data_IF_215985702746
#
_entry.id   IF_215985702746
#
_cell.length_a   1.000
_cell.length_b   1.000
_cell.length_c   1.000
_cell.angle_alpha   90.00
_cell.angle_beta   90.00
_cell.angle_gamma   90.00
#
_symmetry.space_group_name_H-M   'P 1'
#
loop_
_entity.id
_entity.type
_entity.pdbx_description
1 polymer ?
#
# COMPACT_ATOMS: atom_id res chain seq x y z
N UNK A 1 2.83 22.56 -2.45
CA UNK A 1 3.72 21.80 -3.62
C UNK A 1 4.03 20.50 -2.76
N UNK A 2 3.92 19.37 -3.94
CA UNK A 2 4.13 17.90 -3.38
C UNK A 2 5.55 17.49 -3.44
N UNK A 3 5.66 17.10 -2.21
CA UNK A 3 7.39 16.95 -1.63
C UNK A 3 6.98 15.41 -1.16
N UNK A 4 8.07 14.84 -1.62
CA UNK A 4 8.65 13.32 -0.89
C UNK A 4 9.14 13.51 -0.10
N UNK A 5 8.08 12.75 1.17
CA UNK A 5 8.85 12.77 2.87
C UNK A 5 9.82 11.48 3.57
N UNK A 6 9.14 10.68 2.70
CA UNK A 6 9.71 9.43 3.02
C UNK A 6 9.84 7.66 1.92
N UNK A 7 10.51 7.46 2.01
CA UNK A 7 10.79 6.75 0.75
C UNK A 7 10.89 5.01 1.67
N UNK A 8 10.44 3.94 1.23
CA UNK A 8 10.22 2.58 1.69
C UNK A 8 10.57 1.52 0.38
N UNK A 9 12.33 1.07 0.04
CA UNK A 9 11.99 -0.07 -0.81
C UNK A 9 11.71 -1.11 -0.61
N UNK A 10 10.37 -1.62 -1.27
CA UNK A 10 10.11 -3.11 -0.77
C UNK A 10 9.70 -4.13 -2.00
N UNK A 11 10.94 -4.93 -2.40
CA UNK A 11 10.83 -5.83 -3.14
C UNK A 11 11.17 -5.01 -4.73
N UNK A 12 10.11 -5.69 -5.44
CA UNK A 12 10.23 -4.89 -7.25
C UNK A 12 9.20 -3.02 -6.72
N UNK A 13 8.91 -3.12 -6.02
CA UNK A 13 8.06 -2.15 -5.88
C UNK A 13 8.88 -0.63 -4.64
N UNK A 14 8.57 0.70 -5.03
CA UNK A 14 9.19 1.89 -4.24
C UNK A 14 7.26 2.00 -3.18
N UNK A 15 7.35 2.25 -2.19
CA UNK A 15 6.62 2.93 -1.08
C UNK A 15 7.10 4.56 -0.86
N UNK A 16 5.91 5.42 -1.29
CA UNK A 16 6.57 6.61 -1.06
C UNK A 16 5.53 7.68 -0.28
N UNK A 17 5.88 8.61 1.19
CA UNK A 17 4.56 9.27 1.22
C UNK A 17 5.42 10.81 1.55
N UNK A 18 4.24 11.21 0.69
CA UNK A 18 4.59 12.27 -0.17
C UNK A 18 3.37 13.65 0.75
N UNK A 19 3.95 14.75 1.15
CA UNK A 19 3.03 15.20 1.55
C UNK A 19 2.43 16.82 0.19
N UNK A 20 1.36 17.04 0.45
CA UNK A 20 0.75 17.94 -0.45
C UNK A 20 0.10 19.06 0.47
N UNK A 21 0.56 20.35 0.67
CA UNK A 21 0.73 21.22 1.66
C UNK A 21 -1.12 21.94 1.41
N UNK A 22 -1.35 21.72 -0.08
CA UNK A 22 -2.83 21.79 -0.34
C UNK A 22 -3.96 21.35 -0.18
N UNK A 23 -3.65 19.90 0.91
CA UNK A 23 -5.00 19.07 0.86
C UNK A 23 -4.36 19.17 2.47
N UNK A 24 -5.31 19.94 3.02
CA UNK A 24 -5.54 20.39 4.92
C UNK A 24 -6.38 19.36 5.13
N UNK A 25 -7.36 18.21 4.66
CA UNK A 25 -7.49 17.00 5.52
C UNK A 25 -6.48 15.95 5.75
N UNK A 26 -6.33 15.77 4.53
CA UNK A 26 -5.05 14.47 4.53
C UNK A 26 -4.00 14.96 3.62
N UNK A 27 -2.86 15.70 4.43
CA UNK A 27 -1.92 16.22 3.62
C UNK A 27 -0.59 14.99 2.95
N UNK A 28 -1.04 13.91 4.17
CA UNK A 28 -0.04 13.21 3.53
C UNK A 28 -0.75 12.02 2.91
N UNK A 29 0.37 11.91 1.60
CA UNK A 29 0.08 10.48 0.87
C UNK A 29 0.90 9.15 0.92
N UNK A 30 0.21 8.08 0.41
CA UNK A 30 1.03 6.91 0.73
C UNK A 30 0.99 6.65 -0.61
N UNK A 31 1.87 6.35 -1.10
CA UNK A 31 1.98 5.84 -2.83
C UNK A 31 2.72 5.29 -3.55
N UNK A 32 2.28 3.93 -4.33
CA UNK A 32 3.01 2.75 -4.63
C UNK A 32 3.42 2.98 -6.11
N UNK A 33 5.26 2.71 -6.35
CA UNK A 33 5.66 2.90 -8.19
C UNK A 33 6.04 1.53 -7.82
N UNK A 34 6.49 1.03 -8.80
CA UNK A 34 7.06 0.24 -9.82
C UNK A 34 8.61 0.68 -9.64
N UNK A 35 9.41 0.19 -9.33
CA UNK A 35 11.03 0.33 -9.07
C UNK A 35 11.22 0.06 -10.73
N UNK A 36 11.06 -0.83 -11.62
CA UNK A 36 11.36 -1.25 -13.13
C UNK A 36 10.92 0.18 -13.78
N UNK A 37 9.75 0.65 -13.32
CA UNK A 37 8.93 2.16 -14.28
C UNK A 37 8.63 3.15 -13.31
N UNK A 38 9.72 3.80 -13.24
CA UNK A 38 9.35 4.84 -12.48
C UNK A 38 9.00 6.03 -12.81
N UNK A 39 7.91 5.97 -14.15
CA UNK A 39 7.41 7.16 -14.77
C UNK A 39 6.04 7.05 -13.94
N UNK A 40 5.67 5.95 -13.81
CA UNK A 40 4.40 5.61 -13.29
C UNK A 40 4.28 6.38 -11.60
N UNK A 41 3.78 7.56 -11.78
CA UNK A 41 3.71 8.21 -10.25
C UNK A 41 3.12 7.50 -9.71
N UNK A 42 2.86 6.31 -8.76
CA UNK A 42 2.40 5.31 -8.10
C UNK A 42 0.92 5.74 -7.67
N UNK A 43 0.28 5.05 -7.90
CA UNK A 43 -1.20 5.04 -7.37
C UNK A 43 -1.20 5.31 -6.07
N UNK A 44 -2.23 6.72 -5.85
CA UNK A 44 -2.20 6.66 -3.94
C UNK A 44 -3.13 5.36 -3.75
N UNK A 45 -2.90 4.84 -2.88
CA UNK A 45 -3.18 4.08 -1.94
C UNK A 45 -3.85 4.46 -0.60
N UNK A 46 -3.43 5.10 0.21
CA UNK A 46 -4.15 5.76 1.90
C UNK A 46 -3.81 7.06 1.86
N UNK A 47 -4.40 7.84 2.20
CA UNK A 47 -3.78 9.30 2.93
C UNK A 47 -4.16 8.84 4.53
N UNK A 48 -3.34 9.94 5.06
CA UNK A 48 -3.55 10.80 6.73
C UNK A 48 -3.16 11.67 7.17
N UNK A 49 -3.59 12.09 8.04
CA UNK A 49 -3.70 13.91 8.62
C UNK A 49 -1.55 14.28 9.18
N UNK A 50 -0.81 12.74 9.38
CA UNK A 50 0.59 12.96 9.64
C UNK A 50 1.50 12.14 8.89
N UNK A 51 2.41 12.65 9.02
CA UNK A 51 3.90 12.31 8.62
C UNK A 51 3.91 10.55 9.16
N UNK A 52 3.72 10.30 10.59
CA UNK A 52 3.88 9.27 11.39
C UNK A 52 3.29 8.21 10.58
N UNK A 53 2.20 8.65 10.78
CA UNK A 53 1.04 7.60 10.52
C UNK A 53 0.96 7.42 9.09
N UNK A 54 1.16 8.23 7.83
CA UNK A 54 1.85 7.72 6.58
C UNK A 54 2.97 6.79 6.21
N UNK A 55 3.86 7.24 7.48
CA UNK A 55 5.15 6.03 7.11
C UNK A 55 4.51 4.64 7.85
N UNK A 56 4.00 4.83 9.17
CA UNK A 56 3.31 3.43 9.56
C UNK A 56 2.79 2.54 8.64
N UNK A 57 1.16 3.66 7.75
CA UNK A 57 0.99 2.43 6.52
C UNK A 57 1.96 2.27 5.50
N UNK A 58 2.82 2.75 5.21
CA UNK A 58 3.78 2.49 4.27
C UNK A 58 4.48 1.21 4.76
N UNK A 59 4.90 1.42 5.91
CA UNK A 59 5.39 0.18 6.18
C UNK A 59 4.78 -1.42 6.30
N UNK A 60 3.53 -1.07 6.62
CA UNK A 60 2.55 -2.00 6.80
C UNK A 60 2.15 -2.30 5.62
N UNK A 61 1.83 -1.52 4.07
CA UNK A 61 1.72 -1.83 3.11
C UNK A 61 3.18 -2.72 2.29
N UNK A 62 4.47 -2.47 2.80
CA UNK A 62 5.55 -3.38 2.35
C UNK A 62 5.48 -5.15 3.00
N UNK A 63 5.19 -4.73 4.40
CA UNK A 63 5.07 -6.21 4.67
C UNK A 63 3.62 -7.10 4.53
N UNK A 64 2.10 -6.53 4.10
CA UNK A 64 1.27 -6.76 3.12
C UNK A 64 1.51 -7.19 2.11
N UNK A 65 2.13 -6.48 1.33
CA UNK A 65 2.82 -6.72 -0.16
C UNK A 65 3.27 -7.62 -0.48
N UNK A 66 4.30 -8.04 0.47
CA UNK A 66 5.33 -9.30 1.05
C UNK A 66 4.26 -10.68 1.16
N UNK A 67 3.47 -9.95 2.05
CA UNK A 67 2.95 -11.45 2.23
C UNK A 67 1.50 -11.93 1.09
N UNK A 68 1.32 -10.70 0.62
CA UNK A 68 0.39 -10.86 -1.13
C UNK A 68 1.18 -11.23 -1.99
N UNK A 69 2.69 -11.44 -2.12
CA UNK A 69 3.06 -12.00 -2.88
C UNK A 69 3.46 -13.71 -2.88
N UNK A 70 4.06 -13.86 -1.48
CA UNK A 70 4.31 -15.42 -1.00
C UNK A 70 3.12 -16.16 -1.32
N UNK A 71 1.79 -15.39 -1.14
CA UNK A 71 0.12 -15.94 -1.24
C UNK A 71 -0.50 -16.34 -2.90
N UNK A 72 0.63 -15.74 -3.65
CA UNK A 72 0.51 -15.79 -5.33
C UNK A 72 -0.53 -14.48 -5.83
N UNK A 73 -1.32 -13.28 -4.85
CA UNK A 73 -1.61 -12.61 -4.73
C UNK A 73 -0.61 -11.27 -5.52
N UNK A 74 -0.84 -10.34 -6.06
CA UNK A 74 -0.14 -9.29 -7.15
C UNK A 74 -1.35 -8.18 -7.12
N UNK A 75 -0.21 -7.19 -6.93
CA UNK A 75 -1.16 -5.47 -6.80
C UNK A 75 -1.72 -5.17 -8.30
N UNK A 76 -2.70 -4.90 -8.25
CA UNK A 76 -3.39 -4.20 -9.73
C UNK A 76 -4.07 -2.97 -9.30
N UNK A 77 -3.82 -1.47 -9.59
CA UNK A 77 -4.35 -0.52 -9.64
C UNK A 77 -4.74 -0.38 -7.67
N UNK A 78 -5.19 -0.42 -6.81
CA UNK A 78 -5.49 -0.24 -5.83
C UNK A 78 -6.21 -1.27 -4.70
N UNK A 79 -5.44 -3.03 -5.39
CA UNK A 79 -6.71 -3.83 -5.16
C UNK A 79 -5.10 -5.03 -5.28
N UNK A 80 -4.97 -6.15 -3.77
CA UNK A 80 -4.41 -7.54 -4.04
C UNK A 80 -5.63 -7.97 -4.90
N UNK A 81 -5.05 -8.66 -6.18
CA UNK A 81 -5.77 -9.67 -6.68
C UNK A 81 -5.11 -11.10 -7.24
N UNK A 82 -5.42 -12.16 -7.12
CA UNK A 82 -4.83 -13.29 -7.41
C UNK A 82 -6.13 -14.03 -8.43
N UNK A 83 -5.51 -15.02 -9.36
CA UNK A 83 -6.63 -15.65 -10.47
C UNK A 83 -7.49 -16.34 -9.72
N UNK A 84 -8.44 -16.21 -9.65
CA UNK A 84 -9.72 -16.83 -9.14
C UNK A 84 -10.23 -16.46 -7.83
N UNK A 85 -9.17 -15.50 -7.33
CA UNK A 85 -9.86 -14.77 -6.12
C UNK A 85 -10.67 -13.25 -6.12
N UNK A 86 -10.93 -13.18 -5.50
CA UNK A 86 -11.47 -11.98 -5.33
C UNK A 86 -11.04 -10.91 -5.01
N UNK A 87 -10.81 -9.58 -5.89
CA UNK A 87 -9.81 -8.49 -5.50
C UNK A 87 -9.95 -8.19 -3.91
N UNK A 88 -9.21 -7.80 -3.57
CA UNK A 88 -8.88 -7.16 -1.89
C UNK A 88 -8.13 -5.77 -2.11
N UNK A 89 -9.18 -4.91 -1.66
CA UNK A 89 -8.56 -3.49 -1.57
C UNK A 89 -7.72 -2.82 -0.83
N UNK A 90 -6.73 -2.73 -1.04
CA UNK A 90 -5.92 -1.76 -0.10
C UNK A 90 -5.90 -1.25 0.76
N UNK A 91 -7.30 -0.05 0.81
CA UNK A 91 -7.48 0.41 1.75
C UNK A 91 -8.01 0.20 2.44
N UNK A 92 -8.95 -1.26 2.78
CA UNK A 92 -9.70 -1.58 3.43
C UNK A 92 -8.89 -2.50 4.65
N UNK A 93 -7.59 -3.10 4.29
CA UNK A 93 -6.71 -3.94 4.78
C UNK A 93 -5.71 -2.80 5.71
N UNK A 94 -5.44 -1.63 5.19
CA UNK A 94 -4.62 -0.50 6.07
C UNK A 94 -5.43 -0.14 6.94
N UNK A 95 -6.73 0.32 6.78
CA UNK A 95 -7.52 0.58 7.62
C UNK A 95 -8.11 0.45 8.81
N UNK A 96 -8.44 -0.85 8.76
CA UNK A 96 -8.91 -2.03 9.82
C UNK A 96 -7.90 -2.26 10.71
N UNK A 97 -6.10 -1.66 10.80
CA UNK A 97 -4.90 -1.85 11.63
C UNK A 97 -4.63 -3.34 11.66
N UNK A 98 -5.04 -4.23 10.33
CA UNK A 98 -4.83 -5.61 10.51
C UNK A 98 -3.41 -5.89 10.90
N UNK A 99 -3.25 -6.94 11.59
CA UNK A 99 -2.03 -7.78 11.84
C UNK A 99 -1.94 -8.29 10.66
N UNK A 100 -0.36 -8.82 9.95
CA UNK A 100 0.55 -9.37 9.55
C UNK A 100 -0.31 -10.75 9.51
N UNK A 101 -0.71 -11.77 10.01
CA UNK A 101 -1.36 -12.70 10.47
C UNK A 101 -2.73 -12.70 10.55
N UNK A 102 -3.96 -11.87 10.80
CA UNK A 102 -4.75 -11.59 10.20
C UNK A 102 -5.02 -11.30 8.94
N UNK A 103 -4.08 -10.53 8.17
CA UNK A 103 -4.01 -10.47 6.55
C UNK A 103 -3.40 -11.85 5.91
N UNK A 104 -3.12 -12.76 6.85
CA UNK A 104 -2.61 -13.63 5.52
C UNK A 104 -3.68 -14.94 5.52
N UNK A 105 -4.76 -14.63 6.58
CA UNK A 105 -5.43 -15.70 7.21
C UNK A 105 -6.43 -15.03 6.12
N UNK A 106 -6.88 -14.16 6.09
CA UNK A 106 -7.75 -13.15 4.76
C UNK A 106 -6.98 -13.44 3.25
N UNK A 107 -5.87 -13.73 3.30
CA UNK A 107 -5.32 -14.23 1.58
C UNK A 107 -5.77 -15.78 1.94
N UNK A 108 -5.45 -16.58 2.74
CA UNK A 108 -6.06 -17.80 2.76
C UNK A 108 -7.42 -18.00 2.61
N UNK A 109 -8.09 -17.43 3.53
CA UNK A 109 -9.50 -17.52 2.98
C UNK A 109 -10.32 -17.41 1.41
N UNK A 110 -9.74 -16.77 1.17
CA UNK A 110 -9.63 -16.30 -0.29
C UNK A 110 -9.44 -16.64 -1.54
N UNK A 111 -8.63 -17.74 -1.17
CA UNK A 111 -7.51 -18.88 -1.57
C UNK A 111 -8.59 -20.30 -1.73
N UNK A 112 -9.93 -20.41 -2.29
CA UNK A 112 -10.41 -21.66 -2.19
C UNK A 112 -10.08 -22.65 -3.26
#
# INVERSE_FOLDING_TARGET
MMTIKYRNTCSDIEILVKHEESDSVAPYRVNIQSSKNPLSFGNNLASATSEEAAVKIADQLCSFYSLARKSGYYLKGKSFTKADCPEIPVAEVLEDNLTEQQFSERLQSQSV
#
